data_IF_703187115453
#
_entry.id   IF_703187115453
#
_cell.length_a   1.000
_cell.length_b   1.000
_cell.length_c   1.000
_cell.angle_alpha   90.00
_cell.angle_beta   90.00
_cell.angle_gamma   90.00
#
_symmetry.space_group_name_H-M   'P 1'
#
loop_
_entity.id
_entity.type
_entity.pdbx_description
1 polymer ?
#
# COMPACT_ATOMS: atom_id res chain seq x y z
N UNK A 1 1.35 44.04 -41.03
CA UNK A 1 0.85 44.66 -39.71
C UNK A 1 0.81 43.86 -39.06
N UNK A 2 0.76 44.04 -37.77
CA UNK A 2 0.40 43.44 -36.64
C UNK A 2 0.50 41.73 -36.15
N UNK A 3 0.53 41.42 -35.12
CA UNK A 3 1.53 40.25 -34.34
C UNK A 3 0.34 40.00 -33.53
N UNK A 4 0.12 38.35 -33.04
CA UNK A 4 -0.82 38.09 -32.02
C UNK A 4 -0.21 37.07 -31.47
N UNK A 5 0.11 37.04 -29.84
CA UNK A 5 1.10 35.31 -29.53
C UNK A 5 -0.03 34.84 -28.65
N UNK A 6 0.03 33.35 -28.89
CA UNK A 6 -0.32 32.60 -28.41
C UNK A 6 0.73 31.27 -27.88
N UNK A 7 1.55 31.55 -26.13
CA UNK A 7 2.09 30.77 -25.86
C UNK A 7 1.15 29.61 -24.76
N UNK A 8 1.28 28.68 -24.36
CA UNK A 8 1.30 27.84 -23.57
C UNK A 8 2.07 26.92 -23.10
N UNK A 9 3.04 26.55 -21.94
CA UNK A 9 2.87 26.59 -20.91
C UNK A 9 2.12 24.98 -20.26
N UNK A 10 2.59 24.56 -20.25
CA UNK A 10 3.52 23.64 -18.90
C UNK A 10 4.24 22.41 -18.37
N UNK A 11 5.92 22.44 -19.06
CA UNK A 11 6.58 21.90 -17.88
C UNK A 11 5.68 20.65 -16.83
N UNK A 12 6.25 19.23 -17.04
CA UNK A 12 6.29 18.55 -15.89
C UNK A 12 6.94 16.91 -16.39
N UNK A 13 8.12 17.23 -17.08
CA UNK A 13 9.36 15.50 -17.04
C UNK A 13 10.41 16.15 -16.47
N UNK A 14 10.72 16.52 -16.04
CA UNK A 14 12.08 16.22 -15.27
C UNK A 14 12.46 16.38 -13.80
N UNK A 15 11.98 15.66 -12.60
CA UNK A 15 12.09 15.89 -11.37
C UNK A 15 12.81 14.48 -10.47
N UNK A 16 11.91 13.26 -10.83
CA UNK A 16 12.55 11.95 -10.27
C UNK A 16 13.98 11.35 -10.80
N UNK A 17 14.21 11.78 -11.75
CA UNK A 17 15.56 11.69 -11.72
C UNK A 17 17.12 12.28 -10.85
N UNK A 18 16.74 13.54 -10.28
CA UNK A 18 17.47 13.81 -9.83
C UNK A 18 17.99 13.88 -8.16
N UNK A 19 16.83 12.60 -7.44
CA UNK A 19 17.07 12.22 -6.07
C UNK A 19 17.81 11.08 -6.28
N UNK A 20 18.53 10.21 -6.66
CA UNK A 20 19.02 9.21 -6.70
C UNK A 20 20.92 9.63 -6.99
N UNK A 21 21.10 10.78 -7.06
CA UNK A 21 22.50 11.33 -7.78
C UNK A 21 22.99 12.30 -6.40
N UNK A 22 22.21 12.35 -5.33
CA UNK A 22 22.59 13.06 -4.25
C UNK A 22 23.39 12.28 -3.35
N UNK A 23 22.36 10.98 -3.60
CA UNK A 23 23.34 10.09 -2.88
C UNK A 23 24.44 9.31 -3.18
N UNK A 24 24.85 8.90 -4.41
CA UNK A 24 25.51 8.32 -5.17
C UNK A 24 27.04 9.19 -5.36
N UNK A 25 26.68 10.81 -5.01
CA UNK A 25 28.09 11.41 -5.20
C UNK A 25 28.50 11.48 -3.95
N UNK A 26 28.37 10.85 -2.83
CA UNK A 26 29.30 10.75 -1.39
C UNK A 26 30.23 9.39 -1.52
N UNK A 27 30.38 9.24 -2.77
CA UNK A 27 31.56 8.04 -2.87
C UNK A 27 32.86 8.58 -2.00
N UNK A 28 33.59 7.69 -1.32
CA UNK A 28 34.60 8.42 -0.10
C UNK A 28 35.14 9.46 0.53
N UNK A 29 34.54 9.14 1.87
CA UNK A 29 34.74 9.80 2.79
C UNK A 29 34.07 9.33 4.50
N UNK A 30 34.49 8.85 5.06
CA UNK A 30 34.38 8.16 6.21
C UNK A 30 33.64 9.42 7.21
N UNK A 31 32.12 9.89 6.70
CA UNK A 31 31.33 11.24 7.20
C UNK A 31 30.30 9.95 8.41
N UNK A 32 31.03 10.13 9.70
CA UNK A 32 30.36 9.87 10.78
C UNK A 32 28.96 11.13 10.77
N UNK A 33 27.94 10.62 10.41
CA UNK A 33 26.73 11.41 10.56
C UNK A 33 26.69 11.78 11.89
N UNK A 34 27.61 12.44 12.86
CA UNK A 34 27.24 13.26 14.07
C UNK A 34 26.89 14.35 13.83
N UNK A 35 25.11 14.72 13.61
CA UNK A 35 24.75 15.42 13.85
C UNK A 35 24.32 15.72 15.17
N UNK A 36 25.10 17.16 16.32
CA UNK A 36 23.85 17.03 16.97
C UNK A 36 22.25 17.37 16.75
N UNK A 37 21.68 16.26 16.98
CA UNK A 37 20.37 15.66 16.14
C UNK A 37 19.45 16.45 16.86
N UNK A 38 18.66 17.72 16.51
CA UNK A 38 17.56 17.90 17.02
C UNK A 38 16.40 16.63 17.36
N UNK A 39 15.36 16.76 18.06
CA UNK A 39 14.77 15.54 19.13
C UNK A 39 14.03 15.66 17.42
N UNK A 40 13.64 13.75 17.84
CA UNK A 40 13.46 13.21 16.80
C UNK A 40 11.87 13.87 16.07
N UNK A 41 11.53 13.99 17.36
CA UNK A 41 9.71 14.76 17.24
C UNK A 41 10.14 16.21 16.51
N UNK A 42 11.01 16.69 16.32
CA UNK A 42 10.97 17.98 15.47
C UNK A 42 11.48 18.12 13.73
N UNK A 43 11.81 16.81 13.87
CA UNK A 43 11.81 16.32 11.82
C UNK A 43 10.53 16.68 11.35
N UNK A 44 10.58 17.35 10.01
CA UNK A 44 9.79 17.14 8.99
C UNK A 44 9.48 15.66 8.64
N UNK A 45 7.83 15.77 8.28
CA UNK A 45 7.31 14.54 7.68
C UNK A 45 8.68 14.06 6.34
N UNK A 46 8.84 14.89 5.73
CA UNK A 46 10.01 14.62 4.28
C UNK A 46 11.04 13.58 4.73
N UNK A 47 11.84 14.30 5.99
CA UNK A 47 13.04 14.06 6.47
C UNK A 47 12.98 12.36 6.92
N UNK A 48 11.42 12.12 7.96
CA UNK A 48 11.08 10.25 8.47
C UNK A 48 10.70 10.04 7.29
N UNK A 49 10.26 10.44 5.78
CA UNK A 49 10.13 9.79 4.59
C UNK A 49 11.58 8.86 4.24
N UNK A 50 12.98 9.30 4.62
CA UNK A 50 13.95 9.02 4.09
C UNK A 50 14.10 7.92 5.04
N UNK A 51 13.72 7.36 6.10
CA UNK A 51 13.77 6.63 7.19
C UNK A 51 12.92 5.24 6.58
N UNK A 52 11.84 5.42 5.87
CA UNK A 52 11.10 4.47 5.51
C UNK A 52 11.59 3.48 4.45
N UNK A 53 10.98 1.97 4.56
CA UNK A 53 12.23 0.85 4.08
C UNK A 53 13.83 0.72 4.43
N UNK A 54 14.32 1.63 5.53
CA UNK A 54 15.38 1.35 6.05
C UNK A 54 15.70 0.36 6.74
N UNK A 55 16.57 -0.42 7.19
CA UNK A 55 16.92 -1.19 8.51
C UNK A 55 17.42 0.44 8.96
N UNK A 56 16.74 0.17 10.89
CA UNK A 56 17.94 1.22 11.78
C UNK A 56 17.93 0.29 12.87
N UNK A 57 18.21 1.32 14.05
CA UNK A 57 18.73 1.14 15.26
C UNK A 57 18.02 2.51 16.39
N UNK A 58 16.98 2.47 16.61
CA UNK A 58 16.24 3.06 17.56
C UNK A 58 16.32 3.03 18.78
N UNK A 59 17.83 3.87 19.37
CA UNK A 59 17.81 4.47 20.72
C UNK A 59 16.50 5.33 21.47
N UNK A 60 15.90 4.82 22.35
CA UNK A 60 14.86 5.42 23.56
C UNK A 60 15.55 6.35 24.81
N UNK A 61 15.10 7.17 25.27
CA UNK A 61 15.74 8.01 26.47
C UNK A 61 16.17 7.17 27.20
N UNK A 62 15.49 6.05 27.77
CA UNK A 62 15.41 5.20 28.74
C UNK A 62 17.02 4.07 28.55
N UNK A 63 17.57 4.01 27.30
CA UNK A 63 18.50 3.44 26.97
C UNK A 63 18.40 1.98 26.40
N UNK A 64 16.82 2.11 26.01
CA UNK A 64 16.49 0.54 25.32
C UNK A 64 16.30 0.57 23.85
N UNK A 65 17.24 -0.02 23.38
CA UNK A 65 17.34 0.01 21.51
C UNK A 65 16.48 -0.93 21.18
N UNK A 66 15.89 -0.77 19.37
CA UNK A 66 15.10 -1.50 18.97
C UNK A 66 15.67 -1.71 17.37
N UNK A 67 15.78 -2.90 16.86
CA UNK A 67 16.40 -2.63 15.74
C UNK A 67 15.38 -3.60 14.59
N UNK A 68 15.15 -2.61 13.31
CA UNK A 68 13.85 -3.44 12.78
C UNK A 68 13.84 -2.58 11.50
N UNK A 69 12.80 -2.71 10.65
CA UNK A 69 12.74 -2.02 9.38
C UNK A 69 11.50 -0.90 9.51
N UNK A 70 11.88 0.31 9.25
CA UNK A 70 11.06 1.12 9.40
C UNK A 70 9.66 1.24 8.16
N UNK A 71 8.68 0.96 8.89
CA UNK A 71 7.51 0.59 7.83
C UNK A 71 6.83 2.13 7.96
N UNK A 72 6.75 3.28 9.04
CA UNK A 72 5.72 3.88 8.70
C UNK A 72 6.36 5.24 9.75
N UNK A 73 6.48 6.20 9.84
CA UNK A 73 6.47 7.35 11.00
C UNK A 73 5.31 7.95 10.92
N UNK A 74 4.39 8.58 11.90
CA UNK A 74 2.85 8.86 12.24
C UNK A 74 3.74 10.41 13.02
N UNK A 75 3.01 11.08 11.86
CA UNK A 75 3.35 12.41 11.95
C UNK A 75 3.20 13.51 12.98
N UNK A 76 2.01 12.99 13.71
CA UNK A 76 1.36 13.48 14.83
C UNK A 76 2.06 13.62 15.72
N UNK A 77 2.55 12.40 16.35
CA UNK A 77 3.33 11.81 17.58
C UNK A 77 4.98 11.37 17.21
N UNK A 78 5.11 11.69 15.98
CA UNK A 78 6.80 11.16 15.85
C UNK A 78 6.92 9.65 15.94
N UNK A 79 6.06 8.82 15.81
CA UNK A 79 5.75 7.22 16.67
C UNK A 79 6.25 6.46 15.13
N UNK A 80 7.77 5.68 15.66
CA UNK A 80 8.16 4.65 14.73
C UNK A 80 7.52 3.22 14.46
N UNK A 81 7.05 3.06 13.62
CA UNK A 81 6.44 1.07 13.52
C UNK A 81 7.84 0.63 12.35
N UNK A 82 8.43 -0.41 13.58
CA UNK A 82 9.30 -1.31 12.93
C UNK A 82 9.09 -2.27 12.85
N UNK A 83 9.68 -3.10 11.81
CA UNK A 83 9.08 -4.69 11.55
C UNK A 83 9.84 -5.32 11.23
N UNK A 84 10.71 -6.23 12.19
CA UNK A 84 11.56 -7.70 11.39
C UNK A 84 10.76 -9.02 10.97
N UNK A 85 11.81 -9.32 10.54
CA UNK A 85 11.63 -10.78 9.77
C UNK A 85 12.22 -11.73 10.57
N UNK A 86 11.96 -12.46 11.05
CA UNK A 86 12.64 -13.97 12.32
C UNK A 86 12.57 -15.13 11.11
N UNK A 87 13.70 -15.65 10.89
CA UNK A 87 14.15 -17.03 10.05
C UNK A 87 12.59 -18.17 9.93
N UNK A 88 12.17 -18.12 11.48
CA UNK A 88 11.43 -19.38 11.86
C UNK A 88 9.91 -18.74 12.96
N UNK A 89 9.78 -17.05 12.43
CA UNK A 89 8.40 -17.03 13.04
C UNK A 89 7.63 -15.67 11.61
N UNK A 90 6.28 -15.42 11.80
CA UNK A 90 5.82 -14.66 11.06
C UNK A 90 6.25 -13.45 11.86
N UNK A 91 6.48 -11.74 10.33
CA UNK A 91 7.00 -10.65 10.86
C UNK A 91 6.43 -10.35 12.17
N UNK A 92 7.58 -9.55 12.81
CA UNK A 92 6.95 -9.21 14.61
C UNK A 92 6.94 -7.04 14.22
N UNK A 93 5.69 -6.89 14.43
CA UNK A 93 5.79 -5.26 14.15
C UNK A 93 6.21 -4.50 15.68
N UNK A 94 6.66 -3.68 15.73
CA UNK A 94 7.00 -2.86 17.49
C UNK A 94 6.94 -1.58 16.92
N UNK A 95 6.14 -0.87 17.76
CA UNK A 95 5.58 0.39 17.88
C UNK A 95 6.42 1.42 18.90
N UNK A 96 7.57 2.43 18.33
CA UNK A 96 8.28 3.14 19.28
C UNK A 96 7.93 4.44 19.31
N UNK A 97 7.43 4.18 20.68
CA UNK A 97 6.74 6.56 20.74
C UNK A 97 7.64 7.24 19.93
N UNK A 98 7.01 8.46 19.80
CA UNK A 98 8.02 9.58 19.06
C UNK A 98 8.94 9.84 20.18
N UNK A 99 7.88 10.50 21.62
CA UNK A 99 8.74 10.93 22.67
C UNK A 99 9.66 10.06 23.32
N UNK A 100 10.04 8.91 23.40
CA UNK A 100 10.69 8.13 24.10
C UNK A 100 11.93 8.02 22.80
N UNK A 101 11.63 8.24 21.72
CA UNK A 101 13.01 8.21 20.85
C UNK A 101 14.06 8.98 21.39
N UNK A 102 15.21 8.90 21.19
CA UNK A 102 16.82 9.89 21.17
C UNK A 102 17.38 9.66 20.29
N UNK A 103 17.78 8.94 19.93
CA UNK A 103 18.66 8.63 18.65
C UNK A 103 18.10 7.27 17.40
N UNK A 104 18.73 8.05 15.91
CA UNK A 104 17.90 6.57 15.04
C UNK A 104 19.08 6.50 13.97
N UNK A 105 19.67 5.51 14.08
CA UNK A 105 20.70 5.14 13.09
C UNK A 105 20.41 4.32 12.13
N UNK A 106 20.97 4.64 11.25
CA UNK A 106 20.66 3.50 9.66
C UNK A 106 21.92 2.54 10.06
N UNK A 107 21.58 1.31 9.89
CA UNK A 107 22.09 0.11 9.81
C UNK A 107 22.22 -0.38 8.00
N UNK A 108 21.29 -0.44 7.59
CA UNK A 108 21.49 -1.26 6.32
C UNK A 108 20.14 0.11 5.11
N UNK A 109 20.63 0.34 4.51
CA UNK A 109 19.14 0.72 3.28
C UNK A 109 18.80 -0.54 2.57
N UNK A 110 17.16 -0.27 2.50
CA UNK A 110 16.46 -0.91 1.73
C UNK A 110 16.72 -1.18 0.11
N UNK A 111 16.54 -2.29 0.50
CA UNK A 111 16.42 -3.09 -1.44
C UNK A 111 15.36 -3.55 -1.25
N UNK A 112 15.17 -4.00 -3.08
CA UNK A 112 14.02 -4.26 -3.85
C UNK A 112 13.14 -5.66 -3.38
N UNK A 113 14.15 -6.26 -2.81
CA UNK A 113 13.60 -7.40 -1.81
C UNK A 113 12.79 -7.43 -0.23
N UNK A 114 13.25 -5.98 -0.25
CA UNK A 114 12.86 -5.49 1.34
C UNK A 114 11.46 -4.63 1.09
N UNK A 115 11.35 -3.65 0.14
CA UNK A 115 10.63 -3.49 0.04
C UNK A 115 9.37 -4.38 -0.21
N UNK A 116 9.29 -5.39 -1.50
CA UNK A 116 8.29 -6.21 -1.84
C UNK A 116 8.19 -7.12 -0.68
N UNK A 117 9.00 -7.47 0.60
CA UNK A 117 8.44 -8.16 1.74
C UNK A 117 7.39 -7.38 2.78
N UNK A 118 7.80 -5.51 2.76
CA UNK A 118 7.29 -5.12 3.20
C UNK A 118 5.51 -5.07 2.98
N UNK A 119 5.46 -4.79 1.40
CA UNK A 119 4.29 -4.72 0.48
C UNK A 119 3.31 -6.18 0.79
N UNK A 120 4.09 -7.18 0.99
CA UNK A 120 3.67 -8.62 1.42
C UNK A 120 3.13 -8.41 2.32
N UNK A 121 3.14 -7.92 3.44
CA UNK A 121 3.33 -8.46 4.56
C UNK A 121 1.62 -7.68 5.26
N UNK A 122 1.33 -6.52 4.73
CA UNK A 122 0.12 -5.39 4.74
C UNK A 122 -0.66 -6.40 3.55
N UNK A 123 -0.28 -7.05 2.33
CA UNK A 123 -1.56 -7.45 1.45
C UNK A 123 -2.24 -8.65 2.29
N UNK A 124 -3.09 -8.41 2.35
CA UNK A 124 -3.99 -10.01 2.63
C UNK A 124 -4.21 -10.97 1.82
N UNK A 125 -3.85 -12.09 2.72
CA UNK A 125 -3.26 -13.69 2.08
C UNK A 125 -4.63 -13.73 1.53
N UNK A 126 -4.56 -13.72 -0.02
CA UNK A 126 -5.85 -13.93 -1.32
C UNK A 126 -5.58 -12.92 -2.10
N UNK A 127 -5.21 -11.87 -1.88
CA UNK A 127 -5.27 -10.60 -2.62
C UNK A 127 -4.45 -10.84 -4.11
N UNK A 128 -5.55 -11.72 -5.15
CA UNK A 128 -5.10 -11.99 -6.35
C UNK A 128 -5.05 -10.92 -6.58
N UNK A 129 -3.82 -10.38 -7.34
CA UNK A 129 -3.61 -9.35 -8.26
C UNK A 129 -4.14 -9.91 -9.63
N UNK A 130 -5.47 -9.13 -10.00
CA UNK A 130 -6.04 -9.54 -11.50
C UNK A 130 -5.42 -8.38 -12.20
N UNK A 131 -5.02 -8.68 -13.52
CA UNK A 131 -5.21 -7.89 -14.79
C UNK A 131 -6.16 -7.52 -15.13
N UNK A 132 -6.12 -6.59 -15.78
CA UNK A 132 -7.34 -5.84 -16.51
C UNK A 132 -8.46 -6.77 -17.30
N UNK A 133 -7.79 -7.64 -18.19
CA UNK A 133 -8.42 -8.84 -18.96
C UNK A 133 -8.93 -9.66 -18.21
N UNK A 134 -8.53 -9.92 -17.05
CA UNK A 134 -9.04 -11.06 -15.98
C UNK A 134 -10.31 -10.50 -14.87
N UNK A 135 -10.38 -9.61 -15.03
CA UNK A 135 -11.15 -8.66 -14.33
C UNK A 135 -12.65 -8.61 -14.99
N UNK A 136 -12.30 -7.97 -16.23
CA UNK A 136 -13.33 -7.96 -17.01
C UNK A 136 -14.07 -9.53 -17.41
N UNK A 137 -13.08 -10.52 -17.47
CA UNK A 137 -13.66 -11.81 -17.67
C UNK A 137 -14.55 -12.12 -17.00
N UNK A 138 -14.18 -11.94 -15.64
CA UNK A 138 -14.81 -12.45 -14.05
C UNK A 138 -16.12 -11.71 -14.30
N UNK A 139 -16.27 -10.39 -14.15
CA UNK A 139 -17.17 -9.38 -14.73
C UNK A 139 -18.21 -9.72 -15.33
N UNK A 140 -17.89 -10.29 -16.40
CA UNK A 140 -19.06 -11.15 -17.76
C UNK A 140 -19.71 -12.15 -17.23
N UNK A 141 -18.22 -13.32 -16.77
CA UNK A 141 -18.49 -14.73 -16.37
C UNK A 141 -19.66 -14.70 -15.30
N UNK A 142 -19.80 -13.38 -14.70
CA UNK A 142 -20.85 -12.88 -13.24
C UNK A 142 -21.73 -12.66 -13.71
N UNK A 143 -21.93 -11.61 -14.34
CA UNK A 143 -23.06 -11.09 -14.56
C UNK A 143 -23.68 -12.32 -15.52
N UNK A 144 -23.54 -12.66 -17.03
CA UNK A 144 -23.90 -14.03 -17.17
C UNK A 144 -24.56 -15.25 -16.64
N UNK A 145 -23.96 -15.10 -15.32
CA UNK A 145 -24.40 -16.46 -14.32
C UNK A 145 -25.51 -15.68 -13.35
N UNK A 146 -25.79 -14.37 -13.11
CA UNK A 146 -26.84 -13.61 -12.37
C UNK A 146 -28.01 -13.86 -12.99
N UNK A 147 -27.58 -13.72 -14.50
CA UNK A 147 -29.12 -13.59 -15.79
C UNK A 147 -29.44 -14.78 -15.65
N UNK A 148 -28.14 -15.59 -15.74
CA UNK A 148 -29.17 -16.92 -15.84
C UNK A 148 -29.99 -17.55 -14.68
N UNK A 149 -29.46 -17.02 -13.69
CA UNK A 149 -30.62 -17.42 -12.47
C UNK A 149 -31.54 -16.27 -12.76
N UNK A 150 -31.86 -15.56 -13.14
CA UNK A 150 -33.02 -14.39 -13.54
C UNK A 150 -33.32 -13.49 -12.59
N UNK A 151 -31.83 -12.69 -12.79
CA UNK A 151 -31.33 -12.11 -11.60
C UNK A 151 -31.17 -10.74 -12.34
N UNK A 152 -31.84 -9.55 -12.44
CA UNK A 152 -31.74 -8.78 -13.69
C UNK A 152 -30.16 -7.89 -12.87
N UNK A 153 -29.28 -7.50 -13.63
CA UNK A 153 -27.78 -7.03 -13.54
C UNK A 153 -27.74 -5.74 -14.87
N UNK A 154 -26.97 -4.70 -14.07
CA UNK A 154 -26.67 -3.55 -14.98
C UNK A 154 -25.55 -3.42 -15.06
N UNK A 155 -24.52 -3.12 -15.64
CA UNK A 155 -23.33 -2.94 -15.90
C UNK A 155 -23.11 -1.38 -15.60
N UNK A 156 -22.24 -0.60 -14.49
CA UNK A 156 -21.84 0.25 -14.06
C UNK A 156 -20.42 0.69 -14.37
N UNK A 157 -19.88 -0.05 -15.49
CA UNK A 157 -18.69 0.53 -15.27
C UNK A 157 -17.18 -0.50 -14.15
N UNK A 158 -17.12 -0.33 -12.99
CA UNK A 158 -16.48 -1.19 -12.20
C UNK A 158 -17.15 -1.78 -11.65
N UNK A 159 -18.31 -1.40 -11.32
CA UNK A 159 -19.66 -2.50 -10.55
C UNK A 159 -20.61 -2.84 -11.11
N UNK A 160 -21.14 -4.45 -10.65
CA UNK A 160 -22.74 -4.69 -11.30
C UNK A 160 -23.82 -4.48 -10.00
N UNK A 161 -24.43 -3.79 -10.71
CA UNK A 161 -25.64 -3.54 -10.15
C UNK A 161 -26.54 -4.47 -10.09
N UNK A 162 -27.31 -4.94 -8.68
CA UNK A 162 -28.38 -6.54 -8.86
C UNK A 162 -29.62 -5.71 -8.48
N UNK A 163 -30.33 -6.30 -9.40
CA UNK A 163 -32.24 -5.80 -8.73
C UNK A 163 -31.98 -4.26 -8.05
N UNK A 164 -31.11 -3.52 -8.90
CA UNK A 164 -31.44 -1.75 -7.65
C UNK A 164 -30.90 -1.48 -6.16
N UNK A 165 -30.63 -2.77 -5.83
CA UNK A 165 -30.53 -2.97 -4.70
C UNK A 165 -29.17 -3.33 -4.07
N UNK A 166 -28.25 -4.02 -4.80
CA UNK A 166 -27.03 -4.61 -4.30
C UNK A 166 -26.19 -4.22 -5.54
N UNK A 167 -25.16 -4.03 -4.93
CA UNK A 167 -23.56 -3.90 -5.69
C UNK A 167 -22.68 -4.58 -5.70
N UNK A 168 -22.03 -5.14 -6.65
CA UNK A 168 -21.01 -6.03 -6.39
C UNK A 168 -19.68 -5.35 -7.67
N UNK A 169 -18.81 -5.29 -6.62
CA UNK A 169 -16.88 -4.57 -7.24
C UNK A 169 -16.44 -5.52 -7.54
N UNK A 170 -15.41 -4.95 -8.18
CA UNK A 170 -14.20 -5.97 -8.01
C UNK A 170 -12.77 -6.25 -7.09
N UNK A 171 -12.57 -8.21 -6.96
CA UNK A 171 -12.78 -8.92 -7.87
C UNK A 171 -13.93 -9.57 -8.54
N UNK A 172 -15.12 -9.46 -7.82
CA UNK A 172 -16.16 -9.68 -8.36
C UNK A 172 -16.23 -11.24 -7.74
N UNK A 173 -15.99 -11.49 -6.44
CA UNK A 173 -16.46 -12.48 -5.55
C UNK A 173 -17.41 -12.23 -4.59
N UNK A 174 -18.45 -13.52 -4.03
CA UNK A 174 -18.96 -13.42 -3.00
C UNK A 174 -18.81 -12.15 -1.88
N UNK A 175 -17.86 -12.21 -1.56
CA UNK A 175 -17.12 -11.51 -0.30
C UNK A 175 -17.21 -9.90 -0.57
N UNK A 176 -17.26 -9.21 -2.21
CA UNK A 176 -17.23 -7.84 -2.41
C UNK A 176 -18.67 -7.31 -2.77
N UNK A 177 -19.83 -8.50 -2.29
CA UNK A 177 -21.23 -7.57 -2.45
C UNK A 177 -21.41 -6.84 -1.63
N UNK A 178 -22.34 -5.96 -1.59
CA UNK A 178 -23.09 -4.91 -0.77
C UNK A 178 -24.45 -4.23 -0.60
N UNK A 179 -24.93 -4.41 0.51
CA UNK A 179 -26.07 -3.99 0.06
C UNK A 179 -27.05 -3.63 1.90
N UNK A 180 -28.06 -2.83 1.78
CA UNK A 180 -28.36 -2.18 2.58
C UNK A 180 -29.19 -3.45 3.41
N UNK A 181 -29.36 -4.51 2.78
CA UNK A 181 -30.60 -5.81 3.08
C UNK A 181 -29.92 -7.01 2.98
N UNK A 182 -29.29 -7.10 4.38
CA UNK A 182 -28.77 -8.72 4.77
C UNK A 182 -29.24 -9.96 4.17
N UNK A 183 -30.71 -9.80 3.96
CA UNK A 183 -31.17 -10.78 3.26
C UNK A 183 -30.85 -11.17 1.86
N UNK A 184 -30.93 -10.15 1.39
CA UNK A 184 -30.56 -10.14 -0.13
C UNK A 184 -28.91 -10.39 -0.29
N UNK A 185 -28.39 -9.98 0.56
CA UNK A 185 -26.98 -10.15 0.62
C UNK A 185 -26.58 -11.15 0.51
N UNK A 186 -26.63 -12.02 1.77
CA UNK A 186 -26.72 -13.66 1.82
C UNK A 186 -27.25 -14.30 0.79
N UNK A 187 -27.91 -14.07 0.30
CA UNK A 187 -29.08 -15.29 -0.81
C UNK A 187 -27.63 -15.07 -1.96
N UNK A 188 -27.77 -13.16 -2.71
CA UNK A 188 -26.58 -13.28 -3.57
C UNK A 188 -25.44 -13.58 -3.38
N UNK A 189 -24.54 -13.45 -2.21
CA UNK A 189 -23.30 -14.19 -1.60
C UNK A 189 -23.38 -15.75 -1.69
N UNK A 190 -24.42 -16.54 -1.50
CA UNK A 190 -24.36 -18.00 -1.81
C UNK A 190 -24.47 -18.35 -2.97
N UNK A 191 -25.78 -17.05 -3.72
CA UNK A 191 -25.30 -17.83 -5.75
C UNK A 191 -24.60 -17.53 -6.33
N UNK A 192 -23.28 -16.47 -5.58
CA UNK A 192 -22.25 -16.14 -6.16
C UNK A 192 -21.28 -17.46 -5.74
N UNK A 193 -21.50 -17.63 -4.73
CA UNK A 193 -20.60 -19.02 -4.07
C UNK A 193 -20.85 -20.48 -5.30
N UNK A 194 -21.93 -20.46 -5.35
CA UNK A 194 -22.34 -21.63 -6.13
C UNK A 194 -22.15 -21.62 -7.37
N UNK A 195 -22.00 -20.74 -8.17
CA UNK A 195 -21.24 -20.43 -9.45
C UNK A 195 -20.33 -21.71 -9.63
N UNK A 196 -20.65 -22.80 -10.55
CA UNK A 196 -19.43 -23.81 -11.24
C UNK A 196 -18.27 -22.97 -11.23
N UNK A 197 -16.99 -23.82 -11.01
CA UNK A 197 -15.73 -22.92 -10.92
C UNK A 197 -15.41 -23.83 -12.54
N UNK A 198 -14.26 -23.36 -13.21
CA UNK A 198 -13.99 -23.75 -14.68
C UNK A 198 -13.55 -25.38 -14.77
N UNK A 199 -13.53 -26.03 -13.71
CA UNK A 199 -12.99 -27.45 -13.30
C UNK A 199 -14.21 -28.34 -13.57
N UNK A 200 -15.26 -28.39 -13.81
CA UNK A 200 -16.55 -29.47 -14.45
C UNK A 200 -16.91 -29.16 -15.43
N UNK A 201 -16.06 -29.29 -16.95
CA UNK A 201 -16.65 -29.14 -18.19
C UNK A 201 -15.40 -30.75 -18.56
#
# INVERSE_FOLDING_TARGET
MTAGNGTKSTRNACHIEKFSDTFKRLGSGSRFLTGEMGEWCSMLPQEWIAFVNQEVKVTTQDKQQYEGIVFTVDPVSGSIVLVTFEEKRSASVKVVLGHAVKDVQLIKAGDDDTDRKMKSLFTPAGSQEFSTEELEERKKDLRAWLEKNLIPVTDEGDVLRVANVLTISAPYDSEQCSSSNEIILARVQSLVESKPGREQQ
#
